data_IF_270738978181
#
_entry.id   IF_270738978181
#
_cell.length_a   1.000
_cell.length_b   1.000
_cell.length_c   1.000
_cell.angle_alpha   90.00
_cell.angle_beta   90.00
_cell.angle_gamma   90.00
#
_symmetry.space_group_name_H-M   'P 1'
#
loop_
_entity.id
_entity.type
_entity.pdbx_description
1 polymer ?
#
# COMPACT_ATOMS: atom_id res chain seq x y z
N UNK A 1 -21.89 0.49 -5.76
CA UNK A 1 -20.46 -0.08 -6.23
C UNK A 1 -19.18 0.65 -5.42
N UNK A 2 -18.22 -0.14 -4.60
CA UNK A 2 -17.48 0.36 -3.76
C UNK A 2 -16.38 -0.08 -4.32
N UNK A 3 -14.48 0.50 -4.49
CA UNK A 3 -13.32 0.07 -4.91
C UNK A 3 -12.43 0.43 -4.13
N UNK A 4 -11.87 -0.79 -3.57
CA UNK A 4 -10.74 -0.31 -2.40
C UNK A 4 -9.54 -0.80 -3.07
N UNK A 5 -8.38 -0.61 -2.61
CA UNK A 5 -6.90 -1.45 -2.15
C UNK A 5 -7.29 -2.52 -1.43
N UNK A 6 -6.69 -3.88 -1.89
CA UNK A 6 -6.68 -4.75 -0.81
C UNK A 6 -6.19 -4.98 0.50
N UNK A 7 -4.85 -3.83 0.83
CA UNK A 7 -4.78 -3.74 2.23
C UNK A 7 -5.55 -2.93 2.77
N UNK A 8 -6.31 -1.74 1.90
CA UNK A 8 -8.06 -0.87 2.77
C UNK A 8 -9.29 -1.88 2.53
N UNK A 9 -9.36 -3.02 1.69
CA UNK A 9 -10.56 -3.53 1.48
C UNK A 9 -10.51 -4.74 2.74
N UNK A 10 -9.01 -5.38 3.07
CA UNK A 10 -8.78 -6.39 4.59
C UNK A 10 -9.15 -5.24 5.66
N UNK A 11 -8.43 -3.75 5.66
CA UNK A 11 -8.89 -3.40 6.88
C UNK A 11 -10.08 -3.21 7.18
N UNK A 12 -10.91 -2.38 6.07
CA UNK A 12 -12.55 -2.55 6.90
C UNK A 12 -13.65 -3.36 6.88
N UNK A 13 -12.83 -4.69 6.21
CA UNK A 13 -13.48 -6.29 6.70
C UNK A 13 -13.25 -6.40 7.50
N UNK A 14 -12.05 -6.01 8.50
CA UNK A 14 -11.53 -6.15 9.99
C UNK A 14 -12.09 -5.47 10.94
N UNK A 15 -12.50 -4.06 10.70
CA UNK A 15 -12.41 -3.15 11.77
C UNK A 15 -13.58 -2.47 11.23
N UNK A 16 -14.64 -2.09 10.21
CA UNK A 16 -15.82 -1.18 9.87
C UNK A 16 -16.45 -2.31 8.89
N UNK A 17 -17.02 -3.74 9.56
CA UNK A 17 -17.01 -4.61 8.34
C UNK A 17 -19.02 -4.35 7.75
N UNK A 18 -19.63 -3.29 8.68
CA UNK A 18 -20.80 -2.61 8.84
C UNK A 18 -20.73 -1.66 7.10
N UNK A 19 -19.43 -1.03 6.96
CA UNK A 19 -19.24 -0.19 5.59
C UNK A 19 -19.57 -1.03 4.65
N UNK A 20 -19.83 -2.39 4.75
CA UNK A 20 -20.12 -2.99 3.26
C UNK A 20 -21.59 -3.35 3.39
N UNK A 21 -22.52 -2.77 4.22
CA UNK A 21 -24.10 -3.04 4.93
C UNK A 21 -24.91 -2.62 3.60
N UNK A 22 -24.51 -1.72 2.66
CA UNK A 22 -25.36 -0.94 1.82
C UNK A 22 -25.10 -1.46 0.51
N UNK A 23 -23.50 -1.98 0.09
CA UNK A 23 -22.96 -2.28 -0.98
C UNK A 23 -23.40 -3.79 -1.04
N UNK A 24 -23.48 -3.89 -2.71
CA UNK A 24 -23.72 -5.18 -2.99
C UNK A 24 -22.97 -5.38 -3.98
N UNK A 25 -21.94 -5.10 -4.53
CA UNK A 25 -20.55 -5.10 -5.13
C UNK A 25 -19.45 -4.64 -5.03
N UNK A 26 -18.29 -4.94 -4.25
CA UNK A 26 -17.20 -4.73 -3.92
C UNK A 26 -16.05 -4.99 -4.76
N UNK A 27 -15.32 -4.11 -5.18
CA UNK A 27 -13.88 -4.39 -5.80
C UNK A 27 -12.55 -4.52 -5.01
N UNK A 28 -11.99 -5.25 -4.86
CA UNK A 28 -10.44 -5.27 -4.58
C UNK A 28 -9.70 -5.17 -5.34
N UNK A 29 -8.23 -4.72 -5.24
CA UNK A 29 -7.02 -5.01 -6.10
C UNK A 29 -5.99 -4.08 -6.21
N UNK A 30 -4.87 -4.08 -6.69
CA UNK A 30 -3.90 -3.66 -6.51
C UNK A 30 -2.90 -3.77 -5.89
N UNK A 31 -3.35 -5.16 -5.34
CA UNK A 31 -2.38 -5.64 -4.19
C UNK A 31 -3.04 -7.05 -4.56
N UNK A 32 -2.21 -8.47 -4.09
CA UNK A 32 -2.49 -10.27 -4.13
C UNK A 32 -3.88 -9.68 -2.94
N UNK A 33 -5.50 -9.90 -3.23
CA UNK A 33 -6.60 -10.37 -2.47
C UNK A 33 -6.20 -11.35 -1.52
N UNK A 34 -6.52 -10.82 -0.01
CA UNK A 34 -6.24 -11.69 0.91
C UNK A 34 -7.46 -13.07 1.13
N UNK A 35 -7.62 -14.59 0.53
CA UNK A 35 -8.38 -15.25 0.75
C UNK A 35 -9.11 -15.07 2.18
N UNK A 36 -8.07 -14.97 2.98
CA UNK A 36 -9.30 -15.12 4.62
C UNK A 36 -9.83 -14.13 4.34
N UNK A 37 -9.55 -12.64 4.26
CA UNK A 37 -10.39 -11.67 4.77
C UNK A 37 -11.52 -11.59 2.98
N UNK A 38 -11.12 -12.03 2.33
CA UNK A 38 -12.67 -12.13 1.23
C UNK A 38 -13.66 -13.02 1.75
N UNK A 39 -13.02 -14.37 2.35
CA UNK A 39 -14.10 -15.19 2.80
C UNK A 39 -14.83 -15.14 4.02
N UNK A 40 -13.86 -14.10 5.29
CA UNK A 40 -14.54 -13.56 6.11
C UNK A 40 -15.41 -12.76 5.73
N UNK A 41 -15.44 -11.26 5.20
CA UNK A 41 -16.61 -10.71 4.23
C UNK A 41 -17.71 -11.07 3.45
N UNK A 42 -17.47 -12.41 3.05
CA UNK A 42 -18.42 -13.67 2.15
C UNK A 42 -19.15 -13.75 3.86
N UNK A 43 -18.80 -14.74 4.35
CA UNK A 43 -19.46 -15.44 5.23
C UNK A 43 -20.35 -14.33 6.53
N UNK A 44 -20.39 -12.98 6.34
CA UNK A 44 -21.03 -12.19 6.99
C UNK A 44 -22.11 -11.42 5.96
N UNK A 45 -21.68 -11.56 4.94
CA UNK A 45 -22.78 -10.79 3.50
C UNK A 45 -22.43 -11.48 2.49
N UNK A 46 -23.24 -13.34 2.58
CA UNK A 46 -23.27 -14.12 1.34
C UNK A 46 -23.68 -13.30 -0.17
N UNK A 47 -24.64 -12.23 -0.40
CA UNK A 47 -25.15 -11.41 -1.07
C UNK A 47 -24.17 -10.30 -1.85
N UNK A 48 -23.21 -10.54 -0.85
CA UNK A 48 -21.75 -9.42 -1.58
C UNK A 48 -21.02 -9.89 -2.80
N UNK A 49 -21.48 -9.60 -3.55
CA UNK A 49 -21.03 -9.51 -4.78
C UNK A 49 -19.35 -8.74 -4.63
N UNK A 50 -18.16 -10.19 -4.21
CA UNK A 50 -16.53 -9.38 -4.14
C UNK A 50 -15.76 -9.83 -5.63
N UNK A 51 -15.49 -8.57 -6.34
CA UNK A 51 -14.50 -8.62 -7.41
C UNK A 51 -12.98 -8.74 -7.00
N UNK A 52 -12.02 -9.24 -7.22
CA UNK A 52 -10.63 -9.23 -7.42
C UNK A 52 -10.11 -8.72 -9.02
N UNK A 53 -9.91 -7.67 -8.64
CA UNK A 53 -9.68 -7.07 -10.16
C UNK A 53 -7.40 -6.21 -10.34
N UNK A 54 -7.17 -6.85 -11.68
CA UNK A 54 -5.69 -6.08 -12.04
C UNK A 54 -5.47 -5.86 -12.83
N UNK A 55 -4.80 -4.60 -12.47
CA UNK A 55 -4.44 -3.84 -13.97
C UNK A 55 -3.30 -3.31 -13.62
N UNK A 56 -2.10 -3.32 -14.41
CA UNK A 56 -1.88 -1.44 -14.49
C UNK A 56 -2.01 -0.36 -14.82
N UNK A 57 -1.49 0.21 -14.47
CA UNK A 57 -2.06 2.50 -15.09
C UNK A 57 -1.82 2.14 -16.93
N UNK A 58 -0.54 1.36 -17.26
CA UNK A 58 -0.40 1.14 -18.57
C UNK A 58 -1.69 0.44 -19.61
N UNK A 59 -2.71 0.49 -18.75
CA UNK A 59 -3.83 -0.61 -19.83
C UNK A 59 -5.43 -0.20 -18.81
N UNK A 60 -4.94 1.40 -18.21
CA UNK A 60 -6.42 1.44 -17.71
C UNK A 60 -7.35 1.15 -16.66
N UNK A 61 -7.18 1.26 -15.33
CA UNK A 61 -8.08 0.25 -14.52
C UNK A 61 -7.04 -0.57 -14.08
N UNK A 62 -8.55 -1.78 -14.86
CA UNK A 62 -8.55 -2.94 -14.64
C UNK A 62 -8.87 -3.81 -16.01
N UNK A 63 -7.56 -4.93 -16.17
CA UNK A 63 -7.45 -5.47 -17.44
C UNK A 63 -8.02 -6.83 -16.82
N UNK A 64 -8.24 -7.55 -15.91
CA UNK A 64 -8.57 -8.70 -15.63
C UNK A 64 -9.47 -8.47 -14.39
N UNK A 65 -10.54 -9.42 -14.30
CA UNK A 65 -11.25 -9.39 -12.84
C UNK A 65 -11.61 -10.92 -12.71
N UNK A 66 -11.87 -11.37 -11.37
CA UNK A 66 -12.47 -12.28 -10.87
C UNK A 66 -13.34 -12.04 -9.80
N UNK A 67 -15.01 -13.21 -10.06
CA UNK A 67 -15.74 -12.54 -9.43
C UNK A 67 -15.67 -13.51 -8.40
N UNK A 68 -15.60 -13.36 -6.98
CA UNK A 68 -15.63 -14.39 -6.07
C UNK A 68 -16.64 -15.41 -5.85
N UNK A 69 -16.12 -16.86 -6.21
CA UNK A 69 -17.77 -17.65 -5.90
C UNK A 69 -17.72 -17.97 -4.53
N UNK A 70 -18.76 -17.48 -3.49
CA UNK A 70 -19.05 -18.23 -2.21
C UNK A 70 -18.75 -19.69 -2.17
N UNK A 71 -18.91 -20.50 -2.96
CA UNK A 71 -19.56 -21.75 -2.62
C UNK A 71 -18.06 -22.38 -3.31
N UNK A 72 -16.97 -21.18 -3.87
CA UNK A 72 -15.83 -21.97 -3.99
C UNK A 72 -15.10 -22.84 -2.65
N UNK A 73 -14.13 -23.88 -3.26
CA UNK A 73 -13.50 -24.06 -1.89
C UNK A 73 -12.14 -23.07 -1.40
N UNK A 74 -11.95 -22.87 -0.28
CA UNK A 74 -10.52 -22.45 0.02
C UNK A 74 -9.28 -22.24 -0.78
N UNK A 75 -9.33 -20.88 -1.49
CA UNK A 75 -8.26 -20.85 -2.63
C UNK A 75 -7.02 -20.22 -1.64
N UNK A 76 -5.91 -20.94 -2.21
CA UNK A 76 -4.44 -20.89 -1.57
C UNK A 76 -4.10 -19.23 -1.91
N UNK A 77 -4.56 -18.73 -3.19
CA UNK A 77 -4.36 -17.68 -3.96
C UNK A 77 -5.81 -16.91 -4.57
N UNK A 78 -6.54 -15.83 -4.48
CA UNK A 78 -7.13 -15.31 -5.08
C UNK A 78 -6.44 -14.96 -6.54
N UNK A 79 -7.32 -15.54 -7.65
CA UNK A 79 -7.03 -15.28 -8.79
C UNK A 79 -7.17 -13.80 -9.39
N UNK A 80 -6.82 -13.51 -10.84
CA UNK A 80 -6.73 -12.20 -11.07
C UNK A 80 -7.69 -12.06 -12.61
N UNK A 81 -8.28 -13.69 -12.84
CA UNK A 81 -9.27 -13.73 -12.98
C UNK A 81 -9.27 -13.62 -14.73
N UNK A 82 -9.86 -13.56 -15.50
CA UNK A 82 -10.12 -13.44 -16.89
C UNK A 82 -10.35 -11.96 -17.49
N UNK A 83 -9.52 -11.59 -18.79
CA UNK A 83 -9.93 -10.17 -19.12
C UNK A 83 -11.26 -9.43 -19.54
N UNK A 84 -11.12 -8.17 -19.19
CA UNK A 84 -12.56 -7.54 -19.39
C UNK A 84 -12.91 -7.39 -20.88
N UNK A 85 -14.09 -7.15 -21.40
CA UNK A 85 -14.48 -6.86 -22.78
C UNK A 85 -13.62 -5.85 -23.40
N UNK A 86 -12.94 -6.25 -24.76
CA UNK A 86 -12.18 -5.31 -25.79
C UNK A 86 -10.86 -5.45 -24.76
N UNK A 87 -10.56 -6.30 -24.09
CA UNK A 87 -9.38 -6.27 -23.60
C UNK A 87 -8.58 -7.80 -23.33
N UNK A 88 -7.26 -7.88 -23.74
CA UNK A 88 -6.80 -9.00 -23.84
C UNK A 88 -5.51 -9.36 -22.89
N UNK A 89 -4.98 -10.47 -22.11
CA UNK A 89 -4.09 -10.68 -21.43
C UNK A 89 -3.34 -11.90 -22.18
N UNK A 90 -1.92 -12.13 -22.25
CA UNK A 90 -1.81 -13.32 -22.62
C UNK A 90 -0.52 -13.47 -21.57
N UNK A 91 -0.11 -14.92 -21.25
CA UNK A 91 1.35 -15.04 -20.67
C UNK A 91 1.94 -15.99 -21.81
N UNK A 92 3.15 -15.30 -21.52
CA UNK A 92 4.30 -15.82 -22.98
C UNK A 92 5.32 -16.13 -21.76
N UNK A 93 6.60 -16.84 -22.93
CA UNK A 93 7.79 -17.42 -22.79
C UNK A 93 8.55 -16.05 -23.24
N UNK A 94 9.87 -16.52 -23.41
CA UNK A 94 11.03 -15.65 -23.50
C UNK A 94 11.00 -15.10 -25.15
N UNK A 95 10.41 -16.28 -26.05
CA UNK A 95 10.19 -15.72 -27.27
C UNK A 95 9.14 -15.32 -27.90
N UNK A 96 8.26 -14.63 -26.90
CA UNK A 96 7.01 -14.20 -26.76
C UNK A 96 5.86 -15.46 -27.42
N UNK A 97 6.21 -16.37 -27.01
CA UNK A 97 5.14 -17.73 -27.20
C UNK A 97 4.01 -17.77 -26.57
N UNK A 98 2.66 -18.03 -26.81
CA UNK A 98 1.84 -18.42 -25.23
C UNK A 98 2.36 -19.81 -24.41
N UNK A 99 2.62 -19.89 -23.66
CA UNK A 99 2.50 -21.20 -22.78
C UNK A 99 1.03 -21.90 -22.36
N UNK A 100 1.42 -22.86 -22.09
CA UNK A 100 0.17 -23.66 -21.53
C UNK A 100 -0.60 -23.61 -20.58
N UNK A 101 -1.88 -23.84 -19.82
CA UNK A 101 -2.19 -23.73 -18.83
C UNK A 101 -1.33 -24.25 -17.67
N UNK A 102 -1.21 -24.10 -16.15
CA UNK A 102 -0.95 -24.26 -15.38
C UNK A 102 1.09 -23.93 -15.76
N UNK A 103 1.85 -22.96 -16.53
CA UNK A 103 3.01 -23.04 -16.82
C UNK A 103 3.28 -21.02 -16.73
N UNK A 104 4.41 -21.12 -15.70
CA UNK A 104 4.10 -19.87 -15.71
C UNK A 104 5.03 -19.11 -16.77
N UNK A 105 4.59 -17.85 -17.03
CA UNK A 105 5.37 -16.69 -17.91
C UNK A 105 5.40 -16.05 -18.07
N UNK A 106 5.68 -14.60 -18.53
CA UNK A 106 5.39 -13.18 -18.43
C UNK A 106 4.34 -12.79 -19.01
N UNK A 107 3.49 -11.59 -18.58
CA UNK A 107 2.18 -10.87 -18.96
C UNK A 107 1.98 -10.34 -19.08
N UNK A 108 1.34 -10.37 -20.77
CA UNK A 108 1.29 -8.85 -21.23
C UNK A 108 0.00 -8.82 -21.68
N UNK A 109 -0.26 -7.23 -21.75
CA UNK A 109 -1.92 -6.99 -22.01
C UNK A 109 -2.02 -6.42 -23.42
N UNK A 110 -3.40 -6.44 -23.52
CA UNK A 110 -3.44 -6.16 -25.25
C UNK A 110 -5.16 -5.51 -25.05
N UNK A 111 -5.10 -4.69 -26.65
CA UNK A 111 -6.80 -4.41 -26.37
C UNK A 111 -6.80 -3.14 -26.19
N UNK A 112 -8.15 -2.33 -25.92
CA UNK A 112 -8.60 -0.97 -25.17
C UNK A 112 -8.15 -0.64 -24.47
N UNK A 113 -7.73 0.54 -23.76
CA UNK A 113 -6.82 1.09 -22.79
C UNK A 113 -5.49 1.07 -22.79
N UNK A 114 -5.21 0.35 -23.80
CA UNK A 114 -3.80 0.08 -23.13
C UNK A 114 -2.87 2.07 -23.59
N UNK A 115 -2.47 2.29 -23.26
CA UNK A 115 -1.49 3.68 -23.13
C UNK A 115 -0.55 4.09 -24.41
N UNK A 116 -0.83 5.32 -24.69
CA UNK A 116 0.17 5.81 -25.38
C UNK A 116 1.55 5.88 -25.92
N UNK A 117 1.95 5.67 -24.19
CA UNK A 117 3.21 5.63 -23.96
C UNK A 117 3.66 6.20 -22.48
N UNK A 118 4.94 6.54 -22.27
CA UNK A 118 5.34 6.91 -20.59
C UNK A 118 5.94 8.47 -21.53
N UNK A 119 4.88 9.86 -20.88
CA UNK A 119 5.54 11.55 -21.38
C UNK A 119 7.14 11.15 -21.82
N UNK A 120 7.66 11.61 -22.19
CA UNK A 120 8.90 12.22 -22.77
C UNK A 120 10.21 10.94 -22.54
N UNK A 121 9.65 10.00 -22.44
CA UNK A 121 10.56 8.64 -22.22
C UNK A 121 10.30 7.63 -23.50
N UNK A 122 10.48 8.15 -24.85
CA UNK A 122 10.30 7.23 -26.06
C UNK A 122 11.15 5.69 -26.08
N UNK A 123 12.30 5.89 -25.36
CA UNK A 123 13.16 4.68 -25.69
C UNK A 123 12.48 3.58 -24.40
N UNK A 124 11.91 4.01 -23.27
CA UNK A 124 11.12 2.64 -22.13
C UNK A 124 9.74 2.92 -22.84
N UNK A 125 9.14 3.40 -23.67
CA UNK A 125 8.12 3.16 -24.33
C UNK A 125 8.12 2.26 -25.55
N UNK A 126 9.45 2.29 -26.11
CA UNK A 126 9.36 1.70 -27.02
C UNK A 126 9.54 -0.16 -26.29
N UNK A 127 10.38 0.21 -25.23
CA UNK A 127 10.89 -1.44 -24.30
C UNK A 127 9.82 -2.13 -23.86
N UNK A 128 8.41 -1.43 -23.37
CA UNK A 128 7.40 -1.75 -22.64
C UNK A 128 6.11 -2.60 -23.34
N UNK A 129 5.92 -0.91 -24.69
CA UNK A 129 5.02 -1.29 -25.28
C UNK A 129 5.33 -1.74 -27.13
N UNK A 130 5.33 -3.25 -26.87
CA UNK A 130 6.08 -3.95 -28.24
C UNK A 130 5.09 -4.06 -29.40
N UNK A 131 5.62 -4.19 -30.58
CA UNK A 131 4.64 -4.78 -31.41
C UNK A 131 3.66 -5.89 -31.27
N UNK A 132 2.35 -6.07 -31.60
CA UNK A 132 1.58 -7.36 -31.31
C UNK A 132 1.73 -8.14 -32.22
N UNK A 133 2.58 -9.78 -32.01
CA UNK A 133 2.43 -10.69 -32.94
C UNK A 133 1.45 -11.54 -33.35
N UNK A 134 0.01 -11.71 -31.96
CA UNK A 134 -1.22 -12.15 -32.42
C UNK A 134 -2.28 -11.22 -32.48
N UNK A 135 -2.09 -9.75 -32.85
CA UNK A 135 -3.82 -8.84 -33.31
C UNK A 135 -3.09 -8.65 -34.90
N UNK A 136 -4.26 -7.49 -34.88
CA UNK A 136 -3.97 -6.89 -36.43
C UNK A 136 -3.13 -5.96 -36.68
N UNK A 137 -2.52 -5.73 -37.69
CA UNK A 137 -1.48 -5.02 -38.17
C UNK A 137 -1.36 -3.53 -37.12
N UNK A 138 -0.55 -2.89 -36.66
CA UNK A 138 -0.28 -1.57 -35.61
C UNK A 138 -0.84 -1.74 -34.45
N UNK A 139 -1.20 -2.84 -33.71
CA UNK A 139 -1.73 -3.05 -32.54
C UNK A 139 -0.48 -3.51 -31.68
N UNK A 140 -0.22 -3.01 -30.33
CA UNK A 140 0.69 -3.43 -29.36
C UNK A 140 -0.01 -3.99 -28.34
N UNK A 141 0.98 -4.75 -27.67
CA UNK A 141 1.12 -5.74 -26.32
C UNK A 141 2.03 -4.43 -25.07
N UNK A 142 1.51 -4.62 -24.07
CA UNK A 142 2.44 -3.66 -22.76
C UNK A 142 2.76 -4.92 -22.07
N UNK A 143 3.88 -4.93 -22.03
CA UNK A 143 5.25 -5.80 -21.26
C UNK A 143 4.94 -4.97 -20.09
N UNK A 144 4.19 -6.30 -19.08
CA UNK A 144 4.32 -5.83 -17.50
C UNK A 144 5.23 -6.07 -16.66
N UNK A 145 5.57 -6.78 -16.72
CA UNK A 145 6.92 -7.59 -16.12
C UNK A 145 6.41 -8.58 -14.57
N UNK A 146 5.26 -8.53 -14.76
CA UNK A 146 4.22 -9.71 -13.85
C UNK A 146 4.55 -10.70 -14.17
N UNK A 147 4.58 -11.88 -13.48
CA UNK A 147 4.47 -13.51 -13.79
C UNK A 147 3.34 -13.69 -13.60
N UNK A 148 2.62 -14.49 -14.19
CA UNK A 148 1.31 -15.07 -14.21
C UNK A 148 1.45 -16.84 -14.93
N UNK A 149 0.18 -17.48 -14.44
CA UNK A 149 -0.25 -18.89 -15.32
C UNK A 149 -1.72 -18.57 -15.76
N UNK A 150 -2.57 -19.17 -16.93
CA UNK A 150 -3.71 -19.51 -16.49
C UNK A 150 -4.11 -21.15 -15.88
N UNK A 151 -5.25 -21.33 -15.23
CA UNK A 151 -5.61 -22.73 -14.85
C UNK A 151 -6.02 -23.46 -15.90
N UNK A 152 -6.22 -24.52 -15.74
CA UNK A 152 -7.33 -24.99 -16.76
C UNK A 152 -8.81 -24.73 -16.71
N UNK A 153 -9.41 -23.88 -15.99
CA UNK A 153 -10.55 -23.18 -16.02
C UNK A 153 -10.27 -22.19 -16.75
N UNK A 154 -9.53 -21.40 -17.17
CA UNK A 154 -9.11 -19.97 -17.83
C UNK A 154 -9.26 -19.35 -16.55
N UNK A 155 -8.97 -19.46 -15.73
CA UNK A 155 -8.91 -18.22 -14.78
C UNK A 155 -7.03 -17.57 -14.78
N UNK A 156 -6.60 -16.44 -14.63
CA UNK A 156 -5.26 -15.81 -14.16
C UNK A 156 -4.91 -15.73 -13.26
N UNK A 157 -3.93 -16.64 -12.90
CA UNK A 157 -3.03 -16.53 -11.33
C UNK A 157 -1.98 -15.62 -11.73
N UNK A 158 -1.74 -14.60 -10.65
CA UNK A 158 -0.57 -13.67 -10.73
C UNK A 158 0.51 -14.46 -9.83
N UNK A 159 1.30 -14.25 -10.38
CA UNK A 159 2.93 -15.20 -9.78
C UNK A 159 3.94 -14.67 -8.67
N UNK A 160 3.92 -13.22 -9.36
CA UNK A 160 5.49 -12.08 -8.83
C UNK A 160 5.43 -11.38 -10.31
N UNK A 161 6.49 -11.13 -10.17
CA UNK A 161 7.47 -9.89 -10.31
C UNK A 161 8.66 -10.45 -11.26
N UNK A 162 9.12 -9.72 -12.61
CA UNK A 162 10.12 -10.66 -13.01
C UNK A 162 11.33 -9.01 -12.61
N UNK A 163 10.93 -7.86 -12.29
CA UNK A 163 11.75 -6.65 -12.08
C UNK A 163 11.39 -6.83 -10.16
N UNK A 164 11.86 -5.62 -9.29
CA UNK A 164 12.14 -5.37 -8.01
C UNK A 164 11.11 -4.49 -7.74
N UNK A 165 9.96 -4.17 -8.41
CA UNK A 165 9.20 -3.10 -8.39
C UNK A 165 8.38 -3.80 -7.20
N UNK A 166 7.86 -2.73 -6.46
CA UNK A 166 7.21 -3.76 -5.24
C UNK A 166 5.53 -3.02 -4.94
N UNK A 167 4.36 -3.06 -4.24
CA UNK A 167 3.20 -2.47 -4.20
C UNK A 167 2.90 -2.40 -2.71
N UNK A 168 2.74 -1.29 -2.37
CA UNK A 168 2.40 -1.00 -0.86
C UNK A 168 1.17 -0.21 -0.63
N UNK A 169 0.30 -0.33 0.30
CA UNK A 169 -1.34 -0.31 0.48
C UNK A 169 -1.55 0.51 -1.03
N UNK A 170 -1.56 -0.70 -2.00
CA UNK A 170 -1.89 0.04 -3.41
C UNK A 170 -1.05 1.19 -4.32
N UNK A 171 -0.12 1.51 -3.75
CA UNK A 171 0.77 2.44 -4.39
C UNK A 171 1.96 1.66 -4.75
N UNK A 172 2.57 2.42 -6.52
CA UNK A 172 3.51 0.82 -7.15
C UNK A 172 4.70 1.99 -6.59
N UNK A 173 5.88 0.95 -6.56
CA UNK A 173 6.94 1.71 -5.50
C UNK A 173 8.14 1.12 -6.48
N UNK A 174 9.04 2.01 -6.31
CA UNK A 174 10.78 1.36 -7.94
C UNK A 174 11.23 1.67 -6.60
N UNK A 175 11.66 0.82 -6.10
CA UNK A 175 13.01 0.73 -4.95
C UNK A 175 14.20 1.22 -5.11
N UNK A 176 14.55 1.05 -6.63
CA UNK A 176 15.58 1.58 -6.81
C UNK A 176 15.73 2.75 -7.10
N UNK A 177 14.77 3.87 -6.94
CA UNK A 177 14.29 5.31 -7.15
C UNK A 177 14.68 5.51 -5.70
N UNK A 178 14.48 5.15 -4.47
CA UNK A 178 15.56 5.05 -3.34
C UNK A 178 16.55 4.84 -3.02
N UNK A 179 16.84 3.95 -3.94
CA UNK A 179 18.44 3.38 -3.79
C UNK A 179 18.77 4.89 -4.57
N UNK A 180 18.91 4.96 -5.67
CA UNK A 180 19.56 6.02 -6.23
C UNK A 180 19.86 7.18 -5.47
N UNK A 181 18.19 7.59 -5.17
CA UNK A 181 18.28 8.87 -4.18
C UNK A 181 19.30 8.46 -2.91
N UNK A 182 18.91 7.47 -2.38
CA UNK A 182 20.01 7.60 -1.18
C UNK A 182 21.56 7.44 -1.17
N UNK A 183 21.92 7.02 -2.63
CA UNK A 183 23.60 7.05 -2.92
C UNK A 183 24.10 8.49 -3.10
N UNK A 184 22.80 9.37 -3.61
CA UNK A 184 23.18 10.63 -3.57
C UNK A 184 23.54 11.75 -2.26
N UNK A 185 23.44 11.23 -0.90
CA UNK A 185 23.73 11.24 0.26
C UNK A 185 25.03 11.60 0.39
N UNK A 186 25.95 12.81 0.95
CA UNK A 186 27.19 12.67 1.18
C UNK A 186 27.98 12.25 2.30
N UNK A 187 27.10 11.53 2.82
CA UNK A 187 27.75 10.26 3.81
C UNK A 187 27.16 9.52 3.84
N UNK A 188 26.64 8.69 3.11
CA UNK A 188 26.04 7.40 2.35
C UNK A 188 26.52 6.92 1.14
N UNK A 189 27.67 5.67 1.61
CA UNK A 189 28.27 4.89 0.56
C UNK A 189 27.52 4.05 -0.31
N UNK A 190 26.56 3.56 0.32
CA UNK A 190 25.97 2.12 -0.32
C UNK A 190 24.33 2.36 0.14
N UNK A 191 23.61 1.97 -0.95
CA UNK A 191 22.15 1.56 0.07
C UNK A 191 21.61 0.99 -0.75
N UNK A 192 20.23 -0.26 -0.04
CA UNK A 192 19.29 -1.05 -1.05
C UNK A 192 17.97 -0.77 -0.08
N UNK A 193 16.84 -1.07 -0.50
CA UNK A 193 15.75 -1.02 0.19
C UNK A 193 15.24 -2.51 -0.32
N UNK A 194 14.52 -2.69 0.81
CA UNK A 194 13.58 -4.24 0.85
C UNK A 194 12.46 -3.84 1.57
N UNK A 195 11.55 -4.77 1.63
CA UNK A 195 10.13 -4.87 2.29
C UNK A 195 10.05 -5.46 3.71
N UNK A 196 9.43 -5.18 4.94
CA UNK A 196 9.37 -6.15 5.89
C UNK A 196 7.44 -6.04 5.95
N UNK A 197 7.06 -7.28 6.65
CA UNK A 197 5.58 -6.83 6.77
C UNK A 197 5.62 -6.55 8.37
N UNK A 198 4.56 -5.51 8.54
CA UNK A 198 4.58 -5.14 9.72
C UNK A 198 3.97 -6.23 11.03
N UNK A 199 3.06 -5.87 12.10
CA UNK A 199 2.57 -7.28 13.06
C UNK A 199 1.23 -7.36 12.55
N UNK A 200 0.58 -6.35 11.26
CA UNK A 200 -0.47 -7.28 11.08
C UNK A 200 -0.02 -8.06 9.66
N UNK A 201 0.65 -7.78 9.10
CA UNK A 201 1.46 -8.64 7.71
C UNK A 201 1.26 -7.61 6.44
N UNK A 202 1.40 -6.05 7.01
CA UNK A 202 1.08 -5.32 5.65
C UNK A 202 2.84 -4.67 5.63
N UNK A 203 2.86 -4.81 4.21
CA UNK A 203 4.82 -4.32 3.81
C UNK A 203 4.70 -3.37 4.09
N UNK A 204 6.32 -2.97 4.21
CA UNK A 204 6.39 -1.58 5.16
C UNK A 204 8.28 -1.48 4.48
N UNK A 205 8.71 -0.47 3.57
CA UNK A 205 9.72 0.04 3.13
C UNK A 205 10.91 0.01 4.20
N UNK A 206 12.04 -1.04 4.40
CA UNK A 206 12.90 0.07 4.43
C UNK A 206 14.22 -0.23 3.99
N UNK A 207 15.00 1.25 4.33
CA UNK A 207 16.54 1.25 4.03
C UNK A 207 17.46 0.77 4.53
N UNK A 208 18.20 -0.04 4.09
CA UNK A 208 19.85 -0.39 4.68
C UNK A 208 20.49 0.55 3.83
N UNK A 209 21.60 0.90 4.54
CA UNK A 209 22.43 2.40 4.65
C UNK A 209 23.70 2.03 5.21
N UNK A 210 24.92 2.19 4.19
CA UNK A 210 26.33 1.98 4.43
C UNK A 210 27.11 3.74 5.13
N UNK A 211 27.07 3.75 6.24
CA UNK A 211 27.97 5.22 6.19
C UNK A 211 29.33 4.97 4.94
N UNK A 212 29.06 6.20 4.61
CA UNK A 212 30.14 6.85 4.01
C UNK A 212 31.82 7.21 5.10
N UNK A 213 32.62 7.47 4.80
CA UNK A 213 33.73 7.98 5.60
C UNK A 213 33.73 9.50 6.18
N UNK A 214 33.16 10.06 5.61
CA UNK A 214 32.50 11.51 5.39
C UNK A 214 31.90 11.79 6.61
N UNK A 215 31.09 10.70 7.51
CA UNK A 215 29.98 11.24 8.30
C UNK A 215 29.22 9.98 8.63
N UNK A 216 28.81 9.78 9.63
CA UNK A 216 27.65 8.63 9.93
C UNK A 216 26.16 9.61 10.50
N UNK A 217 25.52 9.86 9.27
CA UNK A 217 24.43 10.19 9.66
C UNK A 217 23.19 9.55 10.83
N UNK A 218 22.46 9.84 11.58
CA UNK A 218 21.69 8.76 11.96
C UNK A 218 20.01 8.57 11.19
N UNK A 219 19.76 7.19 11.60
CA UNK A 219 18.58 6.84 10.90
C UNK A 219 17.24 8.05 10.74
N UNK A 220 17.03 8.97 11.91
CA UNK A 220 16.17 10.27 11.75
C UNK A 220 16.68 11.23 10.69
N UNK A 221 17.94 11.63 10.67
CA UNK A 221 18.27 12.42 9.63
C UNK A 221 18.51 12.21 8.14
N UNK A 222 18.47 10.62 8.09
CA UNK A 222 18.29 10.45 6.73
C UNK A 222 16.95 10.31 6.37
N UNK A 223 15.98 10.10 7.05
CA UNK A 223 14.65 9.79 6.73
C UNK A 223 14.15 11.37 6.78
N UNK A 224 14.31 12.10 7.78
CA UNK A 224 14.29 13.20 7.57
C UNK A 224 14.68 14.14 6.54
N UNK A 225 15.25 13.81 5.48
CA UNK A 225 16.40 14.28 4.15
C UNK A 225 15.50 13.81 3.30
N UNK A 226 15.09 12.38 3.65
CA UNK A 226 13.88 11.67 2.40
C UNK A 226 12.91 12.17 1.75
N UNK A 227 12.25 13.09 2.88
CA UNK A 227 10.73 13.19 3.40
C UNK A 227 11.10 14.98 2.50
N UNK A 228 11.95 15.20 2.44
CA UNK A 228 12.35 16.79 1.48
C UNK A 228 12.13 16.67 0.18
N UNK A 229 12.01 15.26 -0.28
CA UNK A 229 12.74 14.41 -1.90
C UNK A 229 11.74 13.93 -2.34
N UNK A 230 10.84 12.62 -1.45
CA UNK A 230 9.59 11.70 -1.74
C UNK A 230 8.67 12.51 -1.11
N UNK A 231 7.98 11.23 -1.98
CA UNK A 231 6.47 11.52 -1.66
C UNK A 231 6.16 10.77 -0.15
N UNK A 232 5.51 10.59 0.72
CA UNK A 232 5.61 10.61 2.01
C UNK A 232 5.39 8.85 1.76
N UNK A 233 4.24 7.95 1.01
CA UNK A 233 4.16 7.08 0.93
C UNK A 233 5.59 5.81 0.38
N UNK A 234 6.70 6.71 -0.16
CA UNK A 234 8.05 6.73 -0.60
C UNK A 234 9.13 6.36 0.57
N UNK A 235 8.87 7.22 1.06
CA UNK A 235 9.89 7.68 2.29
C UNK A 235 9.73 6.16 3.37
N UNK A 236 11.13 5.39 3.42
CA UNK A 236 11.50 4.26 4.25
C UNK A 236 10.55 4.35 5.95
N UNK A 237 9.77 3.75 6.44
CA UNK A 237 9.56 3.21 7.67
C UNK A 237 10.91 2.92 8.86
N UNK A 238 11.64 2.07 8.16
CA UNK A 238 13.02 2.33 9.02
C UNK A 238 14.37 2.57 8.03
N UNK A 239 15.39 2.98 8.80
CA UNK A 239 16.36 3.14 8.12
C UNK A 239 17.14 2.33 9.22
N UNK A 240 17.83 1.53 8.42
CA UNK A 240 19.20 0.31 8.83
C UNK A 240 20.56 0.50 8.75
N UNK A 241 21.62 1.33 9.30
CA UNK A 241 23.05 1.19 9.56
C UNK A 241 23.45 0.01 9.29
N UNK A 242 24.29 -0.06 8.06
CA UNK A 242 25.41 -1.60 8.58
C UNK A 242 26.21 -1.28 7.76
N UNK A 243 27.66 -1.51 8.27
CA UNK A 243 28.76 -1.68 8.40
C UNK A 243 28.97 -2.35 6.89
N UNK A 244 28.57 -3.20 6.50
CA UNK A 244 28.68 -3.45 4.83
C UNK A 244 26.87 -4.19 4.42
N UNK A 245 26.53 -4.46 3.01
CA UNK A 245 25.71 -4.55 2.80
C UNK A 245 25.94 -6.28 2.51
N UNK A 246 25.16 -7.29 2.61
CA UNK A 246 25.37 -8.03 2.86
C UNK A 246 25.43 -8.75 1.17
N UNK A 247 26.17 -9.95 0.76
CA UNK A 247 26.68 -10.23 -0.59
C UNK A 247 25.99 -11.78 -0.77
N UNK A 248 25.83 -12.16 -1.64
CA UNK A 248 25.72 -13.75 -2.20
C UNK A 248 27.03 -14.28 -2.90
N UNK A 249 27.04 -15.13 -2.94
CA UNK A 249 28.53 -16.26 -3.57
C UNK A 249 28.73 -15.03 -4.87
N UNK A 250 27.74 -14.50 -5.76
CA UNK A 250 28.22 -14.40 -6.65
C UNK A 250 28.28 -12.69 -6.70
N UNK A 251 28.63 -12.04 -5.87
CA UNK A 251 28.73 -10.55 -5.08
C UNK A 251 27.72 -9.59 -5.31
N UNK A 252 26.55 -10.20 -5.62
CA UNK A 252 25.43 -9.54 -5.89
C UNK A 252 24.86 -9.38 -4.49
N UNK A 253 24.00 -7.88 -3.59
CA UNK A 253 23.03 -7.69 -2.88
C UNK A 253 22.32 -8.93 -2.34
N UNK A 254 22.43 -9.69 -1.36
CA UNK A 254 21.80 -10.56 -0.46
C UNK A 254 20.68 -10.23 0.16
N UNK A 255 19.32 -9.92 -0.29
CA UNK A 255 18.17 -9.06 0.56
C UNK A 255 17.42 -10.02 1.18
N UNK A 256 17.89 -11.39 1.00
CA UNK A 256 17.39 -12.36 2.09
C UNK A 256 18.10 -12.50 3.41
N UNK A 257 19.43 -11.98 3.55
CA UNK A 257 19.90 -11.74 4.64
C UNK A 257 20.20 -10.56 5.36
N UNK A 258 19.18 -9.94 4.88
CA UNK A 258 19.46 -8.60 5.39
C UNK A 258 18.59 -8.40 7.07
N UNK A 259 19.21 -7.69 7.62
CA UNK A 259 18.20 -8.14 9.10
C UNK A 259 16.98 -7.53 9.05
N UNK A 260 15.76 -8.39 10.14
CA UNK A 260 14.39 -8.07 10.00
C UNK A 260 14.90 -5.97 11.34
N UNK A 261 14.54 -5.22 10.52
CA UNK A 261 14.18 -4.07 11.05
C UNK A 261 13.31 -4.03 12.73
N UNK A 262 13.77 -3.38 13.38
CA UNK A 262 13.31 -3.54 14.79
C UNK A 262 12.68 -1.91 15.33
N UNK A 263 11.98 -1.72 15.38
CA UNK A 263 11.47 -0.69 15.82
C UNK A 263 12.61 -0.04 16.82
N UNK A 264 13.67 1.12 16.66
CA UNK A 264 14.11 1.00 17.68
C UNK A 264 13.39 1.31 19.27
N UNK A 265 14.43 0.89 20.57
CA UNK A 265 13.41 1.92 21.68
C UNK A 265 13.10 3.12 21.44
N UNK A 266 11.99 3.97 21.66
CA UNK A 266 11.70 4.90 22.12
C UNK A 266 12.66 5.68 22.13
N UNK A 267 12.74 7.16 22.09
CA UNK A 267 14.22 7.85 21.83
C UNK A 267 14.79 7.87 23.36
N UNK A 268 14.38 7.46 24.60
CA UNK A 268 14.60 8.16 25.67
C UNK A 268 14.00 9.66 26.23
N UNK A 269 12.43 9.81 25.12
CA UNK A 269 11.83 10.90 25.07
C UNK A 269 11.35 10.92 26.89
N UNK A 270 10.61 12.29 26.36
CA UNK A 270 9.80 12.16 27.81
C UNK A 270 8.93 11.47 28.44
N UNK A 271 9.06 11.23 29.65
CA UNK A 271 7.71 10.68 30.13
C UNK A 271 6.37 11.46 30.18
N UNK A 272 5.03 10.46 30.11
CA UNK A 272 4.24 11.18 29.84
C UNK A 272 4.15 12.12 31.26
N UNK A 273 3.50 12.99 31.65
CA UNK A 273 2.99 14.16 32.37
C UNK A 273 1.42 14.26 32.66
N UNK A 274 0.54 13.82 31.91
CA UNK A 274 -0.46 14.18 31.57
C UNK A 274 -1.29 12.42 31.89
N UNK A 275 -2.46 12.53 32.51
CA UNK A 275 -3.22 11.71 32.03
C UNK A 275 -3.96 11.28 30.07
N UNK A 276 -3.61 12.52 29.72
CA UNK A 276 -4.29 12.21 28.17
C UNK A 276 -2.77 11.94 27.48
N UNK A 277 -1.94 12.64 28.07
CA UNK A 277 -0.46 11.78 27.73
C UNK A 277 -0.22 10.52 27.73
N UNK A 278 -0.49 10.07 29.00
CA UNK A 278 -0.45 8.71 29.21
C UNK A 278 -1.30 7.64 28.29
N UNK A 279 -2.25 7.91 27.96
CA UNK A 279 -3.46 7.41 27.07
C UNK A 279 -2.96 7.29 25.68
N UNK A 280 -2.52 8.37 25.09
CA UNK A 280 -1.87 8.37 24.01
C UNK A 280 -0.65 7.84 23.46
N UNK A 281 0.19 7.66 24.54
CA UNK A 281 1.80 6.89 24.26
C UNK A 281 1.05 5.21 24.45
N UNK A 282 -0.01 5.29 25.09
CA UNK A 282 -0.53 3.55 25.60
C UNK A 282 -1.02 3.49 23.96
N UNK A 283 -1.96 3.78 23.17
CA UNK A 283 -2.55 4.00 22.47
C UNK A 283 -1.36 3.74 20.79
N UNK A 284 -0.87 4.42 21.06
CA UNK A 284 0.51 4.48 20.28
C UNK A 284 0.94 3.25 20.14
N UNK A 285 1.79 2.81 21.18
CA UNK A 285 2.42 1.64 21.64
C UNK A 285 1.76 0.63 20.88
N UNK A 286 0.58 0.27 21.35
CA UNK A 286 -0.16 -0.57 20.95
C UNK A 286 -0.96 -1.06 19.54
N UNK A 287 -0.71 0.68 18.79
CA UNK A 287 -1.29 0.66 17.35
C UNK A 287 0.12 0.06 16.23
N UNK A 288 1.35 0.46 17.27
CA UNK A 288 2.68 0.03 16.30
C UNK A 288 3.07 -1.45 16.70
N UNK A 289 2.14 -1.79 17.81
CA UNK A 289 2.49 -3.13 17.94
C UNK A 289 4.10 -3.72 18.63
N UNK A 290 4.26 -2.31 19.55
CA UNK A 290 5.76 -2.38 20.20
C UNK A 290 5.87 -2.84 21.67
N UNK A 291 6.88 -2.91 21.90
CA UNK A 291 7.04 -3.92 23.65
C UNK A 291 7.24 -3.30 24.27
N UNK A 292 8.05 -1.57 24.12
CA UNK A 292 8.47 -0.85 24.54
C UNK A 292 7.31 0.15 24.61
N UNK A 293 6.88 1.31 25.82
CA UNK A 293 6.32 2.12 25.64
C UNK A 293 6.81 3.42 25.35
N UNK A 294 5.88 4.25 24.14
CA UNK A 294 6.34 5.49 23.91
C UNK A 294 6.36 6.30 24.51
N UNK A 295 7.62 7.51 23.76
CA UNK A 295 7.79 8.62 24.82
C UNK A 295 6.61 9.39 24.57
N UNK A 296 6.36 11.07 24.91
CA UNK A 296 5.16 11.97 24.27
C UNK A 296 6.03 12.45 22.96
N UNK A 297 7.37 12.25 22.58
CA UNK A 297 8.23 13.08 21.57
C UNK A 297 7.82 12.10 20.39
N UNK A 298 8.37 11.10 20.62
CA UNK A 298 8.44 10.02 19.74
C UNK A 298 7.41 10.24 18.84
N UNK A 299 7.57 10.26 17.55
CA UNK A 299 6.66 10.57 16.45
C UNK A 299 6.41 9.31 15.72
N UNK A 300 4.80 9.26 15.25
CA UNK A 300 4.39 7.55 15.42
C UNK A 300 4.70 7.10 13.86
N UNK A 301 5.22 8.25 12.98
CA UNK A 301 5.67 7.98 11.64
C UNK A 301 6.99 7.09 11.38
N UNK A 302 7.85 7.83 12.51
CA UNK A 302 8.75 7.49 12.65
C UNK A 302 9.23 6.09 13.46
N UNK A 303 8.24 5.58 14.04
CA UNK A 303 8.11 4.11 14.81
C UNK A 303 7.78 3.20 13.97
N UNK A 304 7.88 3.92 12.22
CA UNK A 304 6.70 2.58 11.48
C UNK A 304 5.68 3.01 11.20
N UNK A 305 5.14 3.45 12.26
CA UNK A 305 3.32 4.25 11.43
C UNK A 305 2.96 4.25 10.14
N UNK A 306 1.44 4.21 9.73
CA UNK A 306 1.07 4.43 8.45
C UNK A 306 -0.27 4.97 8.53
N UNK A 307 -0.72 5.40 7.35
CA UNK A 307 -2.00 5.64 7.59
C UNK A 307 -3.22 4.81 7.93
N UNK A 308 -3.02 3.22 7.11
CA UNK A 308 -4.11 2.23 8.13
C UNK A 308 -3.85 1.96 9.42
N UNK A 309 -2.56 2.04 9.96
CA UNK A 309 -2.24 2.32 11.75
C UNK A 309 -2.42 3.81 12.23
N UNK A 310 -2.41 4.70 11.75
CA UNK A 310 -2.97 5.86 11.93
C UNK A 310 -4.64 5.84 12.18
N UNK A 311 -5.42 5.16 11.54
CA UNK A 311 -6.97 4.91 10.97
C UNK A 311 -7.21 4.31 12.05
N UNK A 312 -6.66 3.39 12.55
CA UNK A 312 -6.38 2.45 13.97
C UNK A 312 -6.51 3.10 15.07
N UNK A 313 -5.28 3.71 15.02
CA UNK A 313 -4.95 4.82 16.23
C UNK A 313 -6.71 5.95 16.35
N UNK A 314 -6.68 6.29 15.34
CA UNK A 314 -7.90 7.67 15.01
C UNK A 314 -9.14 6.91 16.02
N UNK A 315 -10.00 6.01 15.27
CA UNK A 315 -10.76 5.40 15.61
C UNK A 315 -11.28 5.03 17.31
N UNK A 316 -9.68 4.21 17.91
CA UNK A 316 -9.34 3.95 18.60
C UNK A 316 -9.25 5.35 19.86
N UNK A 317 -8.49 5.95 19.48
CA UNK A 317 -8.80 7.25 20.54
C UNK A 317 -10.32 8.13 20.26
N UNK A 318 -10.91 8.11 19.49
CA UNK A 318 -12.31 8.53 19.33
C UNK A 318 -13.21 8.17 20.43
N UNK A 319 -13.17 6.80 20.22
CA UNK A 319 -14.05 5.80 21.22
C UNK A 319 -13.25 5.67 22.38
N UNK A 320 -11.88 5.52 22.85
CA UNK A 320 -11.63 5.66 24.21
C UNK A 320 -12.25 7.45 24.57
N UNK A 321 -11.63 8.21 24.24
CA UNK A 321 -11.85 9.39 24.65
C UNK A 321 -13.48 10.43 24.55
N UNK A 322 -14.08 9.87 23.75
CA UNK A 322 -15.27 10.43 23.26
C UNK A 322 -15.22 11.43 22.25
N UNK A 323 -13.81 11.83 21.57
CA UNK A 323 -13.37 12.46 20.64
C UNK A 323 -13.41 12.26 18.94
N UNK A 324 -13.67 13.71 18.84
CA UNK A 324 -13.69 13.56 17.08
C UNK A 324 -12.02 14.24 16.72
N UNK A 325 -11.62 13.46 16.65
CA UNK A 325 -10.56 13.01 15.87
C UNK A 325 -10.11 12.78 14.37
N UNK A 326 -9.30 13.12 13.44
CA UNK A 326 -9.48 13.02 12.23
C UNK A 326 -8.38 12.32 11.64
N UNK A 327 -7.99 11.64 10.78
CA UNK A 327 -6.71 10.73 10.51
C UNK A 327 -5.83 12.05 10.09
N UNK A 328 -6.54 13.05 9.56
CA UNK A 328 -5.50 14.61 9.32
C UNK A 328 -4.56 15.08 10.86
N UNK A 329 -5.51 15.30 11.36
CA UNK A 329 -5.33 15.27 12.74
C UNK A 329 -3.80 14.63 13.44
N UNK A 330 -3.63 13.28 13.17
CA UNK A 330 -2.44 12.45 13.09
C UNK A 330 -1.76 12.43 12.40
N UNK A 331 -1.56 13.09 11.52
CA UNK A 331 -0.56 13.61 10.25
C UNK A 331 -0.14 14.76 10.64
N UNK A 332 -0.75 15.95 11.14
CA UNK A 332 -0.23 17.67 11.38
C UNK A 332 0.38 17.37 13.07
N UNK A 333 -0.03 16.44 13.78
CA UNK A 333 0.25 16.19 14.70
C UNK A 333 0.66 14.74 15.64
N UNK A 334 2.09 14.35 14.94
CA UNK A 334 2.38 12.82 14.68
C UNK A 334 3.06 12.86 16.18
N UNK A 335 2.97 13.42 17.18
CA UNK A 335 4.02 12.74 18.59
C UNK A 335 2.54 12.59 19.64
N UNK A 336 2.59 12.21 20.57
CA UNK A 336 1.53 12.56 21.17
C UNK A 336 1.35 13.56 22.37
N UNK A 337 2.47 14.30 22.35
CA UNK A 337 2.82 16.10 23.21
C UNK A 337 1.67 16.62 22.01
N UNK A 338 2.25 16.10 20.92
CA UNK A 338 1.48 17.71 19.78
C UNK A 338 -0.33 17.30 19.98
N UNK A 339 -0.02 15.99 19.72
CA UNK A 339 -1.83 15.35 19.45
C UNK A 339 -2.06 15.92 20.90
N UNK A 340 -1.89 16.10 22.07
CA UNK A 340 -2.58 16.46 23.25
C UNK A 340 -2.47 17.88 23.29
N UNK A 341 -1.80 18.48 22.98
CA UNK A 341 -1.38 19.40 22.70
C UNK A 341 -2.84 20.35 21.92
N UNK A 342 -3.01 19.79 20.21
CA UNK A 342 -4.23 19.91 20.41
C UNK A 342 -5.28 19.54 20.46
N UNK A 343 -5.52 18.63 21.27
CA UNK A 343 -7.02 18.38 21.73
C UNK A 343 -7.34 19.06 23.10
N UNK A 344 -6.49 19.81 24.10
CA UNK A 344 -6.55 20.39 24.85
C UNK A 344 -6.95 21.94 24.31
N UNK A 345 -6.36 22.27 23.36
CA UNK A 345 -6.61 23.59 22.46
C UNK A 345 -8.17 23.81 21.51
N UNK A 346 -8.49 22.17 21.49
CA UNK A 346 -9.67 22.17 20.86
C UNK A 346 -10.87 21.85 22.41
N UNK A 347 -10.34 21.70 23.34
CA UNK A 347 -11.60 21.70 24.51
C UNK A 347 -11.57 22.91 24.86
N UNK A 348 -10.83 23.55 24.76
CA UNK A 348 -10.88 24.95 25.35
C UNK A 348 -11.94 26.16 24.54
N UNK A 349 -11.29 25.81 23.15
CA UNK A 349 -12.14 26.09 21.92
C UNK A 349 -13.94 25.90 22.01
N UNK A 350 -14.25 24.80 22.53
CA UNK A 350 -15.31 23.54 22.54
C UNK A 350 -16.15 24.31 24.04
N UNK A 351 -15.50 24.71 24.80
CA UNK A 351 -16.27 25.18 25.99
C UNK A 351 -16.36 26.85 26.11
N UNK A 352 -15.86 27.35 25.14
CA UNK A 352 -16.29 28.87 24.87
C UNK A 352 -17.20 29.40 23.67
N UNK A 353 -17.40 28.34 22.66
CA UNK A 353 -18.32 28.15 21.78
C UNK A 353 -19.45 26.94 21.38
N UNK A 354 -20.57 26.87 21.69
CA UNK A 354 -21.10 25.62 21.55
C UNK A 354 -21.30 25.87 20.26
N UNK A 355 -20.62 25.24 19.12
CA UNK A 355 -21.21 24.89 17.45
C UNK A 355 -22.07 23.66 17.78
N UNK A 356 -23.24 24.12 16.92
CA UNK A 356 -24.07 22.83 16.81
C UNK A 356 -23.30 21.92 15.79
N UNK A 357 -23.28 20.77 16.20
CA UNK A 357 -22.81 19.49 15.70
C UNK A 357 -23.44 19.25 13.93
N UNK A 358 -22.35 19.38 12.96
CA UNK A 358 -22.27 19.63 11.58
C UNK A 358 -23.34 18.54 11.65
N UNK A 359 -24.43 18.30 10.61
CA UNK A 359 -25.21 17.61 10.67
C UNK A 359 -24.69 16.17 9.20
N UNK A 360 -25.07 15.14 9.14
CA UNK A 360 -23.69 14.65 8.37
C UNK A 360 -24.66 14.45 6.71
N UNK A 361 -24.12 15.05 5.64
CA UNK A 361 -25.25 15.69 4.41
C UNK A 361 -25.57 14.19 4.47
N UNK A 362 -27.02 14.54 4.29
CA UNK A 362 -28.41 13.80 3.42
C UNK A 362 -27.86 13.71 2.24
N UNK A 363 -27.38 12.86 1.98
CA UNK A 363 -27.17 12.30 0.56
C UNK A 363 -28.43 11.78 -0.20
N UNK A 364 -29.00 12.28 -1.24
CA UNK A 364 -30.23 12.41 -1.76
C UNK A 364 -29.64 11.95 -2.84
N UNK A 365 -30.31 10.69 -3.40
CA UNK A 365 -30.17 10.71 -5.02
C UNK A 365 -30.77 11.10 -5.98
N UNK A 366 -29.96 11.81 -6.62
CA UNK A 366 -30.32 12.67 -8.19
C UNK A 366 -31.94 12.13 -8.61
N UNK A 367 -32.73 12.75 -9.01
CA UNK A 367 -33.66 12.49 -10.08
C UNK A 367 -33.35 12.25 -11.10
N UNK A 368 -34.47 11.49 -12.37
CA UNK A 368 -33.98 11.36 -13.44
C UNK A 368 -33.94 12.32 -14.19
N UNK A 369 -34.81 14.04 -14.04
CA UNK A 369 -34.62 15.02 -14.46
C UNK A 369 -33.01 16.00 -14.05
N UNK A 370 -32.59 15.35 -12.92
CA UNK A 370 -31.15 16.15 -13.03
C UNK A 370 -30.25 15.76 -13.53
N UNK A 371 -30.41 14.28 -14.55
CA UNK A 371 -29.16 14.06 -15.47
C UNK A 371 -28.83 14.06 -16.67
N UNK A 372 -29.72 15.09 -17.48
CA UNK A 372 -30.07 15.44 -18.45
C UNK A 372 -29.50 16.72 -19.23
N UNK A 373 -29.26 17.53 -17.73
CA UNK A 373 -28.25 18.74 -17.87
C UNK A 373 -27.45 19.08 -17.68
N UNK A 374 -26.15 18.04 -17.18
CA UNK A 374 -25.01 18.25 -17.39
C UNK A 374 -24.15 17.60 -18.03
#
# INVERSE_FOLDING_TARGET
>A
MLQLSSSLFNYLTDEHPDTFTTTHTVHTGGEPASPTHTRRLHERRPDLTIVNGYGPAESMGFTTTYTLDPAAPALPSVPIGGPLANKYAYVLDDHLRPVPPGTTGELYLAGHGIAHGYLTQPTTTATRFIPHPYGPPGTRLYRTGDQAHYDTHGNLHYTGRTDTQIKIRGFRIEPTEIETLLTTHPHLAQATVATHPDHHGIAQLTAYAVPAETGRPSPSEIRLWLRTLLPDHMVPAFVVLLDRLPLTANGKIDKRALPVPHAGPGTGGRAPRTALERTLCDAFTEALGLSSAVSIDDNFFDLGGHSLLAARLTNRLCSALNLSLTLRDVFRHPTPAQLAAHLDAWSARAATTPEPRRARPTLRRRTDQERITS
#
